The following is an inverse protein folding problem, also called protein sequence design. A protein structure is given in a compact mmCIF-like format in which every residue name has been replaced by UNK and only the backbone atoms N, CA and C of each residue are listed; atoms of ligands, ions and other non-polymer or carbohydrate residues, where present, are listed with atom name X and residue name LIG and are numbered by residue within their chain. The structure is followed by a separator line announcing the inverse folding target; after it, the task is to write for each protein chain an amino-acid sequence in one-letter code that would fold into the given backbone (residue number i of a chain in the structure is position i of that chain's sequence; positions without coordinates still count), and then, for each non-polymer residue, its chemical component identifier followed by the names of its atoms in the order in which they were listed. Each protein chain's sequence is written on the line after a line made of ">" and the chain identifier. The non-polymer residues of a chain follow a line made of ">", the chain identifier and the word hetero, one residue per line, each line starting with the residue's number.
data_IF_007058617052
#
_entry.id   IF_007058617052
#
_cell.length_a   1.000
_cell.length_b   1.000
_cell.length_c   1.000
_cell.angle_alpha   90.00
_cell.angle_beta   90.00
_cell.angle_gamma   90.00
#
_symmetry.space_group_name_H-M   'P 1'
#
loop_
_entity.id
_entity.type
_entity.pdbx_description
1 polymer ?
#
# COMPACT_ATOMS: atom_id res chain seq x y z
N UNK A 1 -10.67 28.88 37.78
CA UNK A 1 -11.17 27.80 36.35
C UNK A 1 -9.90 26.97 36.14
N UNK A 2 -9.99 25.49 35.88
CA UNK A 2 -8.75 24.63 36.46
C UNK A 2 -7.75 24.51 35.30
N UNK A 3 -6.59 24.46 35.99
CA UNK A 3 -5.17 23.80 35.07
C UNK A 3 -5.13 22.26 34.45
N UNK A 4 -5.69 22.00 33.38
CA UNK A 4 -5.43 20.77 32.95
C UNK A 4 -4.40 20.52 32.62
N UNK A 5 -3.46 19.62 33.85
CA UNK A 5 -2.58 18.56 34.18
C UNK A 5 -2.87 17.29 33.41
N UNK A 6 -2.09 17.68 31.89
CA UNK A 6 -2.07 16.28 31.50
C UNK A 6 -0.91 15.20 31.99
N UNK A 7 -0.63 14.47 33.19
CA UNK A 7 0.17 13.76 33.49
C UNK A 7 0.39 12.44 32.07
N UNK A 8 0.83 12.67 31.40
CA UNK A 8 1.33 11.41 29.91
C UNK A 8 2.71 11.19 30.32
N UNK A 9 2.87 10.27 31.17
CA UNK A 9 4.62 9.72 31.57
C UNK A 9 4.77 8.97 30.98
N UNK A 10 4.74 8.64 29.50
CA UNK A 10 5.05 8.15 28.20
C UNK A 10 5.61 8.63 27.30
N UNK A 11 7.06 8.94 27.68
CA UNK A 11 7.44 9.85 26.94
C UNK A 11 8.58 8.53 26.20
N UNK A 12 8.81 7.88 26.66
CA UNK A 12 9.48 6.19 26.51
C UNK A 12 9.21 5.34 25.42
N UNK A 13 8.20 5.82 24.85
CA UNK A 13 7.88 4.55 23.53
C UNK A 13 8.20 5.28 22.09
N UNK A 14 9.06 6.39 22.25
CA UNK A 14 9.36 6.90 20.96
C UNK A 14 11.45 6.56 20.78
N UNK A 15 11.65 5.39 20.85
CA UNK A 15 12.68 4.21 20.31
C UNK A 15 12.69 3.70 19.04
N UNK A 16 13.15 4.66 18.26
CA UNK A 16 13.69 3.85 16.93
C UNK A 16 12.59 3.68 15.94
N UNK A 17 12.25 4.85 15.25
CA UNK A 17 12.48 4.12 14.03
C UNK A 17 13.30 4.19 13.11
N UNK A 18 14.14 3.02 12.85
CA UNK A 18 15.58 2.99 12.25
C UNK A 18 15.14 2.93 10.63
N UNK A 19 14.80 4.20 10.02
CA UNK A 19 14.82 4.31 8.66
C UNK A 19 15.90 3.86 8.38
N UNK A 20 16.83 2.80 7.98
CA UNK A 20 17.76 2.38 7.61
C UNK A 20 16.77 1.94 5.83
N UNK A 21 18.06 2.49 4.88
CA UNK A 21 17.92 2.08 3.37
C UNK A 21 17.70 0.85 3.42
N UNK A 22 16.68 0.06 3.35
CA UNK A 22 16.26 -1.57 3.13
C UNK A 22 16.76 -2.26 2.55
N UNK A 23 18.44 -2.62 2.47
CA UNK A 23 19.37 -4.19 2.50
C UNK A 23 18.22 -5.29 3.44
N UNK A 24 17.01 -5.43 2.88
CA UNK A 24 16.35 -6.03 3.98
C UNK A 24 16.24 -7.26 3.53
N UNK A 25 16.12 -8.68 4.46
CA UNK A 25 16.09 -9.80 4.03
C UNK A 25 14.68 -9.74 3.48
N UNK A 26 14.22 -10.85 1.98
CA UNK A 26 12.80 -11.31 1.99
C UNK A 26 11.76 -11.42 3.20
N UNK A 27 12.33 -12.32 4.25
CA UNK A 27 11.60 -12.10 5.39
C UNK A 27 10.70 -10.82 5.99
N UNK A 28 11.35 -10.12 5.56
CA UNK A 28 10.80 -8.98 6.58
C UNK A 28 9.82 -8.30 5.57
N UNK A 29 9.94 -8.57 4.72
CA UNK A 29 9.14 -7.88 2.80
C UNK A 29 7.78 -8.49 3.14
N UNK A 30 8.00 -9.98 3.45
CA UNK A 30 6.72 -10.71 3.66
C UNK A 30 5.85 -10.43 5.00
N UNK A 31 6.94 -10.06 5.96
CA UNK A 31 6.32 -9.62 7.29
C UNK A 31 6.01 -8.21 7.06
N UNK A 32 6.21 -7.41 6.41
CA UNK A 32 5.53 -6.07 6.76
C UNK A 32 4.24 -6.25 5.99
N UNK A 33 4.10 -6.72 4.41
CA UNK A 33 3.69 -6.70 3.77
C UNK A 33 1.70 -8.00 4.53
N UNK A 34 2.34 -8.61 5.52
CA UNK A 34 1.68 -9.84 6.43
C UNK A 34 0.79 -8.29 7.17
N UNK A 35 1.79 -7.89 7.86
CA UNK A 35 1.42 -6.61 9.32
C UNK A 35 0.21 -5.79 8.06
N UNK A 36 0.64 -5.14 6.95
CA UNK A 36 -0.35 -4.17 6.36
C UNK A 36 -1.43 -4.81 5.77
N UNK A 37 -1.20 -6.13 5.19
CA UNK A 37 -2.55 -6.96 5.14
C UNK A 37 -3.61 -6.94 6.68
N UNK A 38 -3.26 -7.30 7.41
CA UNK A 38 -3.89 -7.99 8.32
C UNK A 38 -4.40 -6.67 9.03
N UNK A 39 -3.65 -5.45 9.34
CA UNK A 39 -4.38 -4.39 9.81
C UNK A 39 -5.24 -3.52 8.55
N UNK A 40 -5.44 -3.78 7.58
CA UNK A 40 -6.49 -3.10 6.40
C UNK A 40 -7.16 -3.86 5.74
N UNK A 41 -7.19 -5.39 5.72
CA UNK A 41 -8.40 -6.22 5.15
C UNK A 41 -9.64 -5.59 5.00
N UNK A 42 -9.60 -4.89 6.33
CA UNK A 42 -11.41 -4.44 6.28
C UNK A 42 -11.63 -3.15 6.13
N UNK A 43 -10.99 -2.22 5.39
CA UNK A 43 -10.92 -1.02 5.86
C UNK A 43 -11.91 -0.49 3.91
N UNK A 44 -12.32 0.61 3.82
CA UNK A 44 -13.59 0.70 3.07
C UNK A 44 -12.35 0.74 1.58
N UNK A 45 -11.39 1.55 1.59
CA UNK A 45 -10.81 2.29 0.87
C UNK A 45 -9.74 1.08 0.16
N UNK A 46 -9.19 0.27 0.78
CA UNK A 46 -8.87 -1.04 0.49
C UNK A 46 -9.64 -1.98 0.05
N UNK A 47 -10.53 -2.25 0.52
CA UNK A 47 -11.37 -3.52 -0.38
C UNK A 47 -12.60 -2.65 -1.53
N UNK A 48 -12.04 -1.09 -1.80
CA UNK A 48 -12.60 -0.97 -2.87
C UNK A 48 -10.87 -0.97 -3.93
N UNK A 49 -9.87 -0.87 -3.74
CA UNK A 49 -9.04 -1.46 -4.85
C UNK A 49 -8.55 -2.61 -5.37
N UNK A 50 -9.23 -3.35 -4.27
CA UNK A 50 -8.87 -4.86 -4.87
C UNK A 50 -10.39 -5.50 -5.31
N UNK A 51 -11.74 -4.51 -5.08
CA UNK A 51 -13.27 -4.84 -5.86
C UNK A 51 -13.69 -5.82 -5.21
N UNK A 52 -13.45 -5.69 -3.94
CA UNK A 52 -13.71 -7.06 -2.89
C UNK A 52 -12.95 -8.21 -3.27
N UNK A 53 -12.39 -8.22 -3.34
CA UNK A 53 -11.36 -9.33 -3.64
C UNK A 53 -10.24 -9.43 -3.02
N UNK A 54 -10.94 -9.78 -0.85
CA UNK A 54 -9.81 -9.36 -0.02
C UNK A 54 -8.90 -11.09 -0.19
N UNK A 55 -8.93 -12.42 -1.00
CA UNK A 55 -8.03 -13.27 -1.08
C UNK A 55 -6.87 -12.53 -1.60
N UNK A 56 -6.85 -11.07 -2.60
CA UNK A 56 -5.58 -10.61 -3.28
C UNK A 56 -5.02 -9.51 -2.69
N UNK A 57 -5.58 -9.12 -1.26
CA UNK A 57 -5.00 -8.22 -0.60
C UNK A 57 -3.77 -8.22 -0.38
N UNK A 58 -2.86 -9.45 0.22
CA UNK A 58 -2.24 -9.86 0.37
C UNK A 58 -1.18 -9.60 -0.94
N UNK A 59 -1.23 -10.00 -1.73
CA UNK A 59 -0.54 -9.89 -3.07
C UNK A 59 -0.41 -8.54 -3.65
N UNK A 60 -1.21 -7.52 -3.45
CA UNK A 60 -1.25 -6.28 -3.66
C UNK A 60 -0.54 -5.33 -2.62
N UNK A 61 -0.20 -5.54 -0.94
CA UNK A 61 0.59 -4.95 -0.24
C UNK A 61 2.12 -5.68 -0.65
N UNK A 62 2.63 -6.78 -0.94
CA UNK A 62 3.29 -7.15 -1.33
C UNK A 62 4.30 -6.01 -2.23
N UNK A 63 3.40 -6.34 -3.40
CA UNK A 63 3.25 -5.19 -4.91
C UNK A 63 3.91 -4.09 -4.20
N UNK A 64 3.21 -3.50 -3.59
CA UNK A 64 3.45 -2.20 -3.46
C UNK A 64 4.83 -1.98 -2.12
N UNK A 65 4.84 -3.17 -1.58
CA UNK A 65 6.16 -2.79 -1.15
C UNK A 65 7.42 -3.00 -1.58
N UNK A 66 7.33 -4.10 -2.30
CA UNK A 66 8.88 -4.10 -3.86
C UNK A 66 8.53 -3.31 -4.60
N UNK A 67 7.59 -2.71 -5.16
CA UNK A 67 7.43 -1.22 -5.84
C UNK A 67 8.44 -0.39 -4.64
N UNK A 68 8.31 0.36 -3.72
CA UNK A 68 8.88 0.96 -2.53
C UNK A 68 10.38 0.52 -2.80
N UNK A 69 10.37 -0.73 -3.00
CA UNK A 69 12.40 -1.53 -2.86
C UNK A 69 12.82 -0.69 -4.15
N UNK A 70 12.02 -0.63 -5.23
CA UNK A 70 12.44 -0.34 -6.62
C UNK A 70 13.00 0.95 -6.74
N UNK A 71 11.66 1.95 -6.75
CA UNK A 71 11.70 3.18 -6.95
C UNK A 71 11.36 4.03 -5.64
N UNK A 72 11.23 3.62 -4.58
CA UNK A 72 10.77 4.53 -3.26
C UNK A 72 11.83 4.05 -2.30
N UNK A 73 10.83 4.41 -0.97
CA UNK A 73 11.79 4.38 0.32
C UNK A 73 10.63 3.33 1.19
N UNK A 74 10.76 2.10 1.59
CA UNK A 74 10.37 1.32 2.47
C UNK A 74 11.24 1.39 4.21
N UNK A 75 10.48 2.03 4.87
CA UNK A 75 10.69 2.01 6.19
C UNK A 75 9.79 0.58 7.01
N UNK A 76 10.65 0.60 8.29
CA UNK A 76 10.16 -0.54 8.77
C UNK A 76 10.22 0.20 10.35
N UNK A 77 8.98 -0.68 11.45
CA UNK A 77 9.24 -0.05 12.49
C UNK A 77 9.31 -1.74 13.38
N UNK A 78 10.47 -1.47 14.23
CA UNK A 78 10.73 -2.52 14.68
C UNK A 78 10.42 -2.45 16.57
N UNK A 79 9.90 -3.57 17.00
CA UNK A 79 10.14 -3.32 17.98
C UNK A 79 11.38 -3.85 19.38
N UNK A 80 11.46 -3.92 20.46
CA UNK A 80 12.94 -4.12 21.36
C UNK A 80 13.69 -5.20 20.86
N UNK A 81 12.57 -6.27 20.33
CA UNK A 81 13.46 -6.96 19.95
C UNK A 81 14.04 -7.53 18.56
N UNK A 82 14.05 -6.49 18.10
CA UNK A 82 13.78 -6.32 16.25
C UNK A 82 12.93 -7.04 15.72
N UNK A 83 11.70 -7.36 16.15
CA UNK A 83 10.70 -8.22 15.41
C UNK A 83 9.58 -6.34 14.65
N UNK A 84 9.90 -6.69 13.33
CA UNK A 84 8.67 -6.00 12.43
C UNK A 84 7.42 -6.15 12.84
N UNK A 85 6.96 -5.11 13.45
CA UNK A 85 5.58 -4.64 13.84
C UNK A 85 5.00 -3.73 13.27
N UNK A 86 5.48 -3.29 11.81
CA UNK A 86 4.77 -2.28 10.90
C UNK A 86 5.74 -1.69 9.92
N UNK A 87 5.09 -1.23 9.05
CA UNK A 87 5.91 -0.51 7.97
C UNK A 87 5.59 0.69 6.91
N UNK A 88 5.87 1.66 6.10
CA UNK A 88 5.62 3.04 5.69
C UNK A 88 6.27 2.43 3.89
N UNK A 89 5.74 2.54 3.03
CA UNK A 89 5.90 2.99 1.69
C UNK A 89 5.69 4.42 1.59
N UNK A 90 7.11 5.05 0.80
CA UNK A 90 7.24 6.35 0.10
C UNK A 90 7.19 6.71 -1.16
N UNK A 91 7.07 7.47 -2.03
CA UNK A 91 7.70 7.50 -2.95
C UNK A 91 8.36 9.07 -3.24
N UNK A 92 9.38 9.80 -3.41
CA UNK A 92 9.53 10.81 -3.51
C UNK A 92 9.30 11.80 -4.15
N UNK A 93 9.15 13.12 -4.45
CA UNK A 93 8.89 14.05 -5.74
C UNK A 93 9.71 13.65 -6.81
N UNK A 94 8.25 13.19 -8.11
CA UNK A 94 9.16 12.93 -9.76
C UNK A 94 8.85 11.40 -9.37
N UNK A 95 8.60 10.87 -8.63
CA UNK A 95 8.33 9.33 -8.72
C UNK A 95 7.02 8.76 -8.03
N UNK A 96 6.22 7.82 -8.88
CA UNK A 96 4.91 7.47 -8.35
C UNK A 96 4.86 6.27 -8.16
N UNK A 97 3.89 5.56 -7.91
CA UNK A 97 3.47 4.04 -7.36
C UNK A 97 3.57 3.30 -8.60
N UNK A 98 4.14 2.54 -9.24
CA UNK A 98 3.89 1.83 -10.58
C UNK A 98 5.19 3.06 -11.99
N UNK A 99 5.99 3.67 -11.19
CA UNK A 99 6.30 4.64 -12.40
C UNK A 99 7.25 3.81 -13.11
N UNK A 100 7.54 2.58 -13.17
CA UNK A 100 8.32 2.03 -14.16
C UNK A 100 8.26 0.71 -14.47
N UNK A 101 8.72 -0.24 -15.63
CA UNK A 101 8.81 -1.41 -15.62
C UNK A 101 8.49 -2.67 -14.75
N UNK A 102 9.99 -2.30 -14.25
CA UNK A 102 10.63 -2.88 -12.62
C UNK A 102 9.55 -3.16 -11.92
N UNK A 103 8.90 -1.97 -11.39
CA UNK A 103 8.09 -1.74 -10.46
C UNK A 103 6.59 -2.72 -10.85
N UNK A 104 6.34 -2.69 -11.97
CA UNK A 104 4.97 -3.48 -12.49
C UNK A 104 5.64 -4.73 -12.61
N UNK A 105 6.28 -5.14 -12.57
CA UNK A 105 6.79 -6.78 -12.51
C UNK A 105 7.44 -7.15 -11.35
N UNK A 106 7.65 -6.56 -10.32
CA UNK A 106 8.07 -6.78 -8.99
C UNK A 106 6.76 -7.38 -8.26
N UNK A 107 5.69 -7.59 -8.67
CA UNK A 107 4.68 -8.49 -8.28
C UNK A 107 2.95 -8.01 -8.74
N UNK A 108 2.99 -6.57 -9.43
CA UNK A 108 1.78 -5.50 -9.55
C UNK A 108 1.00 -6.39 -10.79
N UNK A 109 1.91 -6.87 -11.64
CA UNK A 109 1.16 -7.86 -12.83
C UNK A 109 0.54 -9.34 -12.39
N UNK A 110 1.09 -9.88 -11.67
CA UNK A 110 0.65 -11.28 -11.43
C UNK A 110 -0.97 -11.08 -10.34
N UNK A 111 -0.33 -9.69 -9.80
CA UNK A 111 -2.00 -9.05 -8.99
C UNK A 111 -3.08 -8.66 -9.44
N UNK A 112 -2.84 -7.64 -10.56
CA UNK A 112 -3.72 -7.69 -11.52
C UNK A 112 -4.43 -8.82 -12.82
N UNK A 113 -3.78 -10.13 -12.83
CA UNK A 113 -4.34 -10.72 -13.94
C UNK A 113 -5.31 -11.57 -13.44
N UNK A 114 -5.72 -11.44 -12.26
CA UNK A 114 -7.12 -12.12 -11.67
C UNK A 114 -8.40 -11.23 -11.87
N UNK A 115 -7.17 -9.78 -11.68
CA UNK A 115 -9.06 -8.47 -11.50
C UNK A 115 -9.18 -8.27 -13.20
N UNK A 116 -8.39 -8.51 -14.00
CA UNK A 116 -8.38 -8.25 -15.45
C UNK A 116 -8.68 -9.55 -15.99
N UNK A 117 -9.08 -10.63 -15.30
CA UNK A 117 -9.83 -11.83 -16.35
C UNK A 117 -11.36 -11.94 -15.22
N UNK A 118 -11.41 -11.00 -14.54
CA UNK A 118 -12.87 -11.35 -13.82
C UNK A 118 -13.76 -10.26 -14.17
N UNK A 119 -13.45 -8.91 -14.78
CA UNK A 119 -14.03 -7.96 -14.65
C UNK A 119 -15.34 -7.59 -15.77
N UNK A 120 -16.18 -8.36 -15.68
CA UNK A 120 -17.55 -7.78 -16.25
C UNK A 120 -18.10 -7.13 -15.27
N UNK A 121 -18.05 -7.30 -13.82
CA UNK A 121 -18.38 -6.85 -12.62
C UNK A 121 -17.99 -6.23 -11.71
N UNK A 122 -17.38 -5.05 -12.08
CA UNK A 122 -16.65 -4.57 -11.04
C UNK A 122 -17.84 -3.56 -10.77
N UNK A 123 -17.75 -3.27 -9.53
CA UNK A 123 -19.14 -2.30 -9.06
C UNK A 123 -18.74 -0.91 -9.44
N UNK A 124 -17.82 -0.17 -10.04
CA UNK A 124 -17.86 0.78 -10.70
C UNK A 124 -17.51 0.78 -12.17
N UNK A 125 -17.98 -0.44 -12.80
CA UNK A 125 -18.05 -0.73 -14.04
C UNK A 125 -16.75 -0.34 -15.23
N UNK A 126 -16.79 -0.98 -16.29
CA UNK A 126 -15.38 -0.89 -17.20
C UNK A 126 -15.13 0.76 -17.56
N UNK A 127 -16.09 1.68 -17.10
CA UNK A 127 -15.90 2.82 -17.60
C UNK A 127 -14.69 3.88 -17.20
N UNK A 128 -14.41 3.52 -15.73
CA UNK A 128 -13.32 4.88 -15.06
C UNK A 128 -11.74 4.54 -14.99
N UNK A 129 -11.41 3.05 -16.05
CA UNK A 129 -9.89 3.03 -16.28
C UNK A 129 -10.22 2.79 -17.88
N UNK A 130 -11.41 2.11 -18.84
CA UNK A 130 -10.91 2.49 -20.04
C UNK A 130 -10.58 3.50 -20.91
N UNK A 131 -8.92 4.24 -21.14
CA UNK A 131 -9.06 5.35 -21.83
C UNK A 131 -9.75 5.21 -23.30
N UNK A 132 -11.22 4.95 -23.46
CA UNK A 132 -11.98 5.44 -24.64
C UNK A 132 -12.29 7.03 -24.80
N UNK A 133 -11.89 7.20 -25.95
CA UNK A 133 -11.94 8.64 -26.17
C UNK A 133 -13.40 9.12 -26.20
N UNK A 134 -14.08 8.45 -26.21
CA UNK A 134 -15.34 8.59 -26.32
C UNK A 134 -16.56 9.00 -24.73
N UNK A 135 -15.68 8.67 -23.70
CA UNK A 135 -16.21 8.52 -22.61
C UNK A 135 -16.06 10.42 -21.83
N UNK A 136 -14.81 11.10 -22.30
CA UNK A 136 -14.45 12.36 -22.03
C UNK A 136 -15.60 13.28 -22.35
N UNK A 137 -15.93 12.75 -23.60
CA UNK A 137 -16.60 13.61 -24.26
C UNK A 137 -17.97 13.99 -23.41
N UNK A 138 -18.74 12.52 -23.06
CA UNK A 138 -19.65 12.95 -22.39
C UNK A 138 -20.14 13.14 -20.85
N UNK A 139 -18.79 13.10 -20.50
CA UNK A 139 -19.03 14.25 -18.98
C UNK A 139 -18.34 15.50 -19.53
N UNK A 140 -17.63 16.10 -20.62
CA UNK A 140 -17.46 17.56 -20.36
C UNK A 140 -19.37 18.38 -21.03
N UNK A 141 -20.67 18.02 -20.99
CA UNK A 141 -21.63 17.88 -21.37
C UNK A 141 -22.29 18.07 -20.49
N UNK A 142 -21.95 17.51 -19.17
CA UNK A 142 -23.16 17.66 -18.05
C UNK A 142 -21.90 18.77 -16.94
#
# INVERSE_FOLDING_TARGET
>A
MPQVIFKSTSLLVLYLLIAAPCSTPESDIEAVAKIMHDALLDDVFFNFLIAGHKELFYEMQLAIVKAGLMGGQVYLAEDASGAVIGGTVWFGPGHELLDSEEQHNAGFNRFMQPLTQGSTDLPWGPELWRNDEEINIRLAEK
#
